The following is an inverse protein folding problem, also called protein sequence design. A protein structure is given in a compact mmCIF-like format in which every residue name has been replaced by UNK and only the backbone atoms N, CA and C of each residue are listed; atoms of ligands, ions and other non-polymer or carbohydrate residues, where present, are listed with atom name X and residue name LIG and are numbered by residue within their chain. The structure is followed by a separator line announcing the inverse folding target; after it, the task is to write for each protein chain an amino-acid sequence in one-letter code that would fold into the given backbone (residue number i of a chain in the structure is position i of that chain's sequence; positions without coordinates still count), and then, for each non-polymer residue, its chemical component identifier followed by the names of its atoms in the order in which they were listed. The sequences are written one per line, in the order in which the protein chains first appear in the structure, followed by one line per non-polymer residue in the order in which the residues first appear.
data_IF_881732564647
#
_entry.id   IF_881732564647
#
_cell.length_a   1.000
_cell.length_b   1.000
_cell.length_c   1.000
_cell.angle_alpha   90.00
_cell.angle_beta   90.00
_cell.angle_gamma   90.00
#
_symmetry.space_group_name_H-M   'P 1'
#
loop_
_entity.id
_entity.type
_entity.pdbx_description
1 polymer ?
#
# COMPACT_ATOMS: atom_id res chain seq x y z
N UNK A 1 -35.31 -54.95 -36.84
CA UNK A 1 -36.98 -54.83 -37.22
C UNK A 1 -37.01 -54.78 -35.22
N UNK A 2 -38.49 -53.66 -35.43
CA UNK A 2 -38.54 -53.12 -33.90
C UNK A 2 -39.23 -54.07 -32.96
N UNK A 3 -38.62 -53.45 -31.67
CA UNK A 3 -39.58 -53.70 -30.50
C UNK A 3 -39.03 -52.34 -29.42
N UNK A 4 -39.92 -52.08 -28.99
CA UNK A 4 -40.24 -50.62 -28.54
C UNK A 4 -40.12 -51.73 -27.00
N UNK A 5 -39.88 -51.16 -25.86
CA UNK A 5 -40.64 -51.13 -24.28
C UNK A 5 -40.07 -49.88 -23.44
N UNK A 6 -41.15 -48.91 -23.04
CA UNK A 6 -40.98 -48.31 -22.35
C UNK A 6 -40.79 -48.82 -21.09
N UNK A 7 -40.03 -48.14 -20.38
CA UNK A 7 -40.30 -48.16 -18.30
C UNK A 7 -40.53 -46.98 -18.11
N UNK A 8 -41.14 -46.25 -17.37
CA UNK A 8 -41.74 -45.14 -16.81
C UNK A 8 -40.62 -44.81 -15.48
N UNK A 9 -39.60 -44.29 -14.89
CA UNK A 9 -39.74 -43.62 -13.44
C UNK A 9 -39.83 -42.34 -13.38
N UNK A 10 -40.72 -41.90 -13.19
CA UNK A 10 -40.70 -40.52 -12.51
C UNK A 10 -40.21 -40.13 -10.95
N UNK A 11 -39.55 -38.73 -11.29
CA UNK A 11 -38.92 -38.00 -10.23
C UNK A 11 -38.94 -36.81 -10.66
N UNK A 12 -39.93 -36.02 -9.85
CA UNK A 12 -39.77 -34.80 -9.90
C UNK A 12 -38.86 -33.75 -9.26
N UNK A 13 -37.97 -32.70 -9.31
CA UNK A 13 -37.74 -31.82 -8.20
C UNK A 13 -36.90 -31.02 -8.74
N UNK A 14 -36.95 -29.29 -8.55
CA UNK A 14 -36.33 -28.27 -8.39
C UNK A 14 -36.05 -27.50 -9.41
N UNK A 15 -36.64 -26.29 -10.15
CA UNK A 15 -36.28 -25.19 -10.79
C UNK A 15 -34.97 -24.77 -9.95
N UNK A 16 -33.44 -24.90 -10.56
CA UNK A 16 -32.49 -24.37 -10.71
C UNK A 16 -32.33 -23.00 -11.28
N UNK A 17 -32.51 -21.88 -10.55
CA UNK A 17 -33.03 -20.61 -10.70
C UNK A 17 -31.24 -19.89 -11.70
N UNK A 18 -31.45 -19.59 -12.90
CA UNK A 18 -30.61 -18.79 -13.46
C UNK A 18 -29.77 -17.73 -12.42
N UNK A 19 -28.70 -17.62 -11.62
CA UNK A 19 -28.24 -16.99 -11.00
C UNK A 19 -27.53 -15.50 -12.07
N UNK A 20 -28.53 -14.93 -13.21
CA UNK A 20 -28.03 -13.67 -13.16
C UNK A 20 -27.44 -12.59 -11.72
N UNK A 21 -25.76 -12.88 -12.08
CA UNK A 21 -24.80 -12.25 -11.19
C UNK A 21 -25.46 -10.63 -11.50
N UNK A 22 -26.08 -10.05 -10.93
CA UNK A 22 -26.29 -8.41 -11.17
C UNK A 22 -25.09 -8.19 -10.13
N UNK A 23 -24.47 -6.95 -11.20
CA UNK A 23 -23.20 -6.40 -11.18
C UNK A 23 -23.36 -5.53 -9.48
N UNK A 24 -23.01 -6.61 -7.84
CA UNK A 24 -22.57 -6.00 -6.67
C UNK A 24 -21.14 -4.86 -6.65
N UNK A 25 -21.80 -3.86 -6.15
CA UNK A 25 -21.19 -2.63 -6.03
C UNK A 25 -19.58 -3.41 -5.65
N UNK A 26 -18.92 -2.45 -6.42
CA UNK A 26 -17.18 -2.61 -6.39
C UNK A 26 -16.49 -1.94 -4.81
N UNK A 27 -16.90 -3.21 -3.85
CA UNK A 27 -16.46 -3.65 -2.58
C UNK A 27 -15.11 -2.64 -2.87
N UNK A 28 -14.48 -1.56 -2.12
CA UNK A 28 -13.20 -1.48 -1.71
C UNK A 28 -12.24 -2.46 -1.31
N UNK A 29 -10.98 -2.78 -1.91
CA UNK A 29 -10.44 -3.50 -1.90
C UNK A 29 -9.72 -3.69 -0.87
N UNK A 30 -9.78 -4.18 0.41
CA UNK A 30 -9.39 -4.11 1.66
C UNK A 30 -7.80 -5.19 1.82
N UNK A 31 -6.72 -4.73 2.19
CA UNK A 31 -6.05 -6.71 2.51
C UNK A 31 -5.47 -6.18 4.14
N UNK A 32 -6.42 -6.61 4.86
CA UNK A 32 -5.99 -7.15 6.05
C UNK A 32 -6.93 -5.56 7.00
N UNK A 33 -5.88 -4.98 7.37
CA UNK A 33 -6.24 -3.69 8.25
C UNK A 33 -6.11 -2.53 7.47
N UNK A 34 -5.37 -2.86 6.00
CA UNK A 34 -5.31 -1.99 5.26
C UNK A 34 -6.69 -1.89 4.22
N UNK A 35 -6.94 -0.11 3.82
CA UNK A 35 -8.47 -0.24 3.08
C UNK A 35 -7.94 0.56 1.87
N UNK A 36 -8.12 0.21 0.61
CA UNK A 36 -7.49 1.14 -0.30
C UNK A 36 -9.09 2.14 -0.46
N UNK A 37 -8.70 3.58 -1.03
CA UNK A 37 -9.48 4.37 -1.71
C UNK A 37 -9.71 4.42 -2.92
N UNK A 38 -10.65 4.91 -3.17
CA UNK A 38 -10.63 5.16 -4.77
C UNK A 38 -9.90 7.15 -5.27
N UNK A 39 -9.31 7.55 -4.33
CA UNK A 39 -9.09 9.13 -4.09
C UNK A 39 -7.07 8.71 -4.52
N UNK A 40 -6.12 7.43 -4.51
CA UNK A 40 -4.82 7.68 -4.41
C UNK A 40 -4.74 7.17 -2.86
N UNK A 41 -5.44 7.02 -2.25
CA UNK A 41 -4.79 7.12 -0.58
C UNK A 41 -5.27 5.68 0.16
N UNK A 42 -4.80 5.41 1.14
CA UNK A 42 -5.07 3.91 1.96
C UNK A 42 -4.51 4.12 3.11
N UNK A 43 -5.94 4.01 3.94
CA UNK A 43 -6.49 4.31 5.20
C UNK A 43 -6.14 2.67 6.09
N UNK A 44 -4.44 3.20 6.88
CA UNK A 44 -4.31 1.93 8.00
C UNK A 44 -5.30 1.91 9.70
N UNK A 45 -6.24 0.91 9.33
CA UNK A 45 -7.64 1.26 10.35
C UNK A 45 -6.64 0.66 12.01
N UNK A 46 -5.44 0.09 11.88
CA UNK A 46 -5.06 -0.14 13.20
C UNK A 46 -4.40 1.31 14.06
N UNK A 47 -3.76 2.13 12.89
CA UNK A 47 -2.87 3.30 13.32
C UNK A 47 -3.93 4.49 13.48
N UNK A 48 -5.08 4.52 12.27
CA UNK A 48 -6.24 5.59 12.09
C UNK A 48 -4.99 6.60 11.22
N UNK A 49 -3.99 5.84 10.45
CA UNK A 49 -3.27 6.94 9.68
C UNK A 49 -3.69 6.46 8.05
N UNK A 50 -3.95 7.77 7.38
CA UNK A 50 -4.28 7.86 6.02
C UNK A 50 -2.78 7.62 4.99
N UNK A 51 -2.23 7.02 4.54
CA UNK A 51 -1.11 6.64 3.36
C UNK A 51 -1.08 7.47 2.01
N UNK A 52 -0.52 8.15 1.34
CA UNK A 52 -0.29 8.07 -0.05
C UNK A 52 -0.33 6.49 -0.26
N UNK A 53 -1.28 6.14 -1.29
CA UNK A 53 -0.78 4.49 -2.14
C UNK A 53 0.27 4.73 -2.88
N UNK A 54 1.03 5.68 -3.42
CA UNK A 54 2.94 5.43 -3.88
C UNK A 54 2.95 6.84 -3.12
N UNK A 55 4.86 5.96 -3.32
CA UNK A 55 5.45 6.89 -2.75
C UNK A 55 6.25 8.21 -4.02
N UNK A 56 6.87 9.26 -3.96
CA UNK A 56 7.68 10.02 -4.87
C UNK A 56 8.08 9.63 -5.91
N UNK A 57 8.28 7.82 -5.83
CA UNK A 57 9.05 7.81 -7.44
C UNK A 57 10.44 7.71 -7.49
N UNK A 58 10.75 8.69 -7.30
CA UNK A 58 12.38 9.24 -7.55
C UNK A 58 13.29 9.35 -6.27
N UNK A 59 14.61 9.34 -5.92
CA UNK A 59 15.51 9.49 -5.83
C UNK A 59 15.37 11.61 -5.13
N UNK A 60 14.99 11.60 -3.52
CA UNK A 60 14.75 12.98 -3.08
C UNK A 60 15.65 13.15 -1.74
N UNK A 61 16.22 14.79 -1.40
CA UNK A 61 16.94 14.70 -0.09
C UNK A 61 15.91 15.47 0.67
N UNK A 62 16.32 15.20 1.66
CA UNK A 62 15.03 15.65 3.23
C UNK A 62 14.55 17.09 3.10
N UNK A 63 15.09 17.86 2.61
CA UNK A 63 14.07 19.50 2.10
C UNK A 63 13.44 18.78 0.86
N UNK A 64 13.72 18.24 0.15
CA UNK A 64 12.71 18.62 -1.23
C UNK A 64 11.52 17.48 -0.79
N UNK A 65 11.75 16.19 -0.03
CA UNK A 65 10.56 15.22 0.72
C UNK A 65 9.78 15.90 1.71
N UNK A 66 10.15 17.16 2.40
CA UNK A 66 9.53 18.33 3.04
C UNK A 66 8.67 19.02 2.61
N UNK A 67 9.36 19.42 1.30
CA UNK A 67 8.54 20.48 0.31
C UNK A 67 7.63 19.40 -0.55
N UNK A 68 7.75 18.35 -0.74
CA UNK A 68 6.98 16.84 -1.52
C UNK A 68 5.93 17.10 -1.14
N UNK A 69 5.89 16.40 0.63
CA UNK A 69 4.69 16.37 0.95
C UNK A 69 4.15 17.68 1.65
N UNK A 70 4.39 18.75 1.86
CA UNK A 70 3.87 20.19 2.12
C UNK A 70 2.62 20.26 1.06
N UNK A 71 2.97 19.96 -0.90
CA UNK A 71 2.56 20.37 -1.83
C UNK A 71 1.65 18.95 -2.02
N UNK A 72 1.48 17.81 -1.70
CA UNK A 72 1.07 16.58 -2.17
C UNK A 72 -0.36 16.95 -1.59
N UNK A 73 -0.95 16.91 -2.73
CA UNK A 73 -2.64 16.59 -2.59
C UNK A 73 -3.33 15.65 -2.85
N UNK A 74 -2.86 14.50 -2.57
CA UNK A 74 -3.33 13.02 -2.62
C UNK A 74 -4.93 12.87 -2.22
N UNK A 75 -6.17 12.21 -2.26
CA UNK A 75 -7.39 12.17 -1.92
C UNK A 75 -8.19 13.85 -1.69
N UNK A 76 -7.12 14.88 -2.42
CA UNK A 76 -7.74 16.26 -1.74
C UNK A 76 -7.43 16.84 -0.99
N UNK A 77 -6.47 16.46 0.16
CA UNK A 77 -5.89 16.83 1.54
C UNK A 77 -4.56 17.57 1.40
N UNK A 78 -4.97 18.50 2.36
CA UNK A 78 -3.73 19.19 2.55
C UNK A 78 -2.60 19.30 3.42
N UNK A 79 -3.10 18.61 4.88
CA UNK A 79 -2.15 18.43 5.98
C UNK A 79 -1.51 17.01 5.74
N UNK A 80 -0.62 16.47 4.47
CA UNK A 80 -0.38 15.33 4.64
C UNK A 80 1.35 16.01 5.20
N UNK A 81 2.20 15.24 5.93
CA UNK A 81 3.43 15.41 6.00
C UNK A 81 4.54 14.03 5.82
N UNK A 82 5.51 14.41 6.31
CA UNK A 82 6.68 12.93 6.53
C UNK A 82 6.14 12.59 7.79
N UNK A 83 6.42 10.96 7.53
CA UNK A 83 6.33 10.09 8.59
C UNK A 83 6.98 10.25 9.35
N UNK A 84 7.29 9.54 11.02
CA UNK A 84 7.87 9.06 11.64
C UNK A 84 8.46 7.88 11.27
N UNK A 85 9.54 7.04 11.91
CA UNK A 85 10.43 6.21 12.33
C UNK A 85 9.49 5.04 12.41
N UNK A 86 8.89 5.41 13.39
CA UNK A 86 7.88 4.42 13.97
C UNK A 86 6.82 3.44 13.37
N UNK A 87 6.16 5.29 12.50
CA UNK A 87 4.84 4.85 11.66
C UNK A 87 5.37 4.04 10.38
N UNK A 88 6.67 4.69 10.15
CA UNK A 88 7.33 3.74 8.48
C UNK A 88 7.19 2.29 8.74
N UNK A 89 7.69 2.01 10.30
CA UNK A 89 8.08 0.91 10.97
C UNK A 89 6.59 -0.44 10.76
N UNK A 90 5.88 0.42 11.38
CA UNK A 90 4.08 0.01 11.10
C UNK A 90 4.38 -0.50 9.71
N UNK A 91 4.32 -0.42 8.32
CA UNK A 91 4.35 -0.72 7.74
C UNK A 91 5.58 -1.91 7.14
N UNK A 92 6.49 -2.07 7.92
CA UNK A 92 7.13 -3.43 7.46
C UNK A 92 6.60 -4.27 8.14
N UNK A 93 6.79 -5.79 6.83
CA UNK A 93 6.45 -7.09 7.42
C UNK A 93 7.86 -7.84 6.81
N UNK A 94 8.49 -8.10 7.28
CA UNK A 94 9.71 -8.86 7.19
C UNK A 94 9.20 -10.32 5.95
N UNK A 95 7.89 -11.09 6.23
CA UNK A 95 7.39 -12.35 5.70
C UNK A 95 6.57 -11.74 4.08
N UNK A 96 6.57 -10.75 3.95
CA UNK A 96 5.90 -9.52 2.33
C UNK A 96 7.17 -9.27 1.66
N UNK A 97 8.24 -9.91 1.00
CA UNK A 97 8.83 -9.78 0.47
C UNK A 97 8.52 -9.36 -1.55
N UNK A 98 9.30 -7.92 -1.71
CA UNK A 98 9.15 -8.03 -3.61
C UNK A 98 10.58 -7.70 -4.07
N UNK A 99 10.86 -7.74 -5.59
CA UNK A 99 12.19 -6.50 -6.07
C UNK A 99 11.54 -5.41 -5.95
N UNK A 100 12.36 -4.43 -5.39
CA UNK A 100 12.39 -3.14 -5.58
C UNK A 100 12.34 -2.55 -7.11
N UNK A 101 11.37 -1.53 -6.96
CA UNK A 101 11.33 -1.18 -8.45
C UNK A 101 12.17 -0.01 -9.15
N UNK A 102 13.20 0.43 -8.27
CA UNK A 102 14.20 1.08 -8.60
C UNK A 102 15.35 0.43 -9.20
N UNK A 103 15.85 -0.66 -8.52
CA UNK A 103 16.35 -2.09 -8.61
C UNK A 103 16.29 -2.99 -8.32
N UNK A 104 16.26 -4.10 -9.16
CA UNK A 104 15.16 -5.33 -9.00
C UNK A 104 16.45 -6.37 -7.81
N UNK A 105 17.92 -5.67 -7.48
CA UNK A 105 18.83 -6.76 -7.25
C UNK A 105 18.18 -6.50 -5.33
N UNK A 106 17.79 -5.44 -4.86
CA UNK A 106 16.98 -5.23 -3.41
C UNK A 106 15.48 -5.68 -3.65
N UNK A 107 15.58 -6.66 -2.01
CA UNK A 107 13.92 -6.59 -2.40
C UNK A 107 13.45 -5.56 -0.77
N UNK A 108 12.16 -5.66 -0.93
CA UNK A 108 11.24 -4.42 -0.35
C UNK A 108 10.59 -5.37 0.26
N UNK A 109 10.34 -4.93 1.74
CA UNK A 109 9.31 -5.70 3.37
C UNK A 109 8.23 -4.77 3.38
N UNK A 110 6.75 -4.91 2.97
CA UNK A 110 5.43 -3.92 3.20
C UNK A 110 4.82 -4.68 3.38
N UNK A 111 3.87 -4.61 4.53
CA UNK A 111 2.81 -4.96 5.31
C UNK A 111 1.45 -5.04 4.01
N UNK A 112 1.70 -4.88 3.24
CA UNK A 112 0.20 -4.44 2.01
C UNK A 112 0.78 -4.08 0.67
N UNK A 113 0.34 -4.93 -0.37
CA UNK A 113 0.51 -4.23 -1.65
C UNK A 113 -0.12 -3.23 -2.16
N UNK A 114 -1.17 -2.69 -1.05
CA UNK A 114 -1.63 -1.02 -1.58
C UNK A 114 -1.39 -0.21 -1.62
N UNK A 115 0.31 -0.28 -0.67
CA UNK A 115 0.96 1.14 -0.55
C UNK A 115 2.23 0.73 -1.61
N UNK A 116 2.47 1.57 -2.64
CA UNK A 116 3.58 1.12 -3.33
C UNK A 116 4.89 2.08 -3.06
N UNK A 117 5.56 1.46 -2.50
CA UNK A 117 7.19 2.22 -2.36
C UNK A 117 8.18 1.44 -3.14
N UNK A 118 8.76 2.61 -3.80
CA UNK A 118 9.44 1.93 -5.01
C UNK A 118 10.99 1.90 -4.66
N UNK A 119 11.48 1.89 -4.03
CA UNK A 119 12.92 1.95 -3.25
C UNK A 119 13.43 1.22 -2.27
N UNK A 120 14.35 1.15 -1.35
CA UNK A 120 14.86 0.74 -0.26
C UNK A 120 14.37 1.45 0.93
N UNK A 121 14.30 2.84 0.76
CA UNK A 121 14.86 3.55 2.08
C UNK A 121 13.70 4.39 1.61
N UNK A 122 12.68 5.11 2.91
CA UNK A 122 12.10 6.36 2.94
C UNK A 122 12.06 7.24 4.34
N UNK A 123 12.59 8.73 4.03
CA UNK A 123 12.79 9.41 5.14
C UNK A 123 11.93 9.40 5.85
N UNK A 124 11.92 10.11 7.16
CA UNK A 124 11.54 10.17 8.30
C UNK A 124 11.98 11.51 9.06
N UNK A 125 10.59 12.11 9.88
CA UNK A 125 10.78 13.52 10.43
C UNK A 125 11.61 13.79 11.07
N UNK A 126 12.51 12.41 12.10
CA UNK A 126 13.50 12.68 13.06
C UNK A 126 14.59 13.22 12.19
N UNK A 127 15.04 14.46 12.87
CA UNK A 127 16.30 15.31 12.61
C UNK A 127 17.29 15.04 14.05
N UNK A 128 18.40 15.10 13.69
CA UNK A 128 19.71 15.17 14.57
C UNK A 128 20.82 15.83 13.93
N UNK A 129 20.79 17.08 13.85
CA UNK A 129 21.98 17.80 13.51
C UNK A 129 22.02 18.39 12.41
N UNK A 130 23.12 17.76 11.48
CA UNK A 130 22.84 17.51 10.03
C UNK A 130 22.02 16.29 9.01
N UNK A 131 21.62 15.74 10.16
CA UNK A 131 21.13 14.54 9.81
C UNK A 131 19.83 13.80 9.85
N UNK A 132 18.98 13.71 8.63
CA UNK A 132 17.63 12.80 9.27
C UNK A 132 17.18 11.83 9.09
N UNK A 133 16.42 11.02 9.75
CA UNK A 133 16.20 9.64 10.15
C UNK A 133 15.47 8.87 8.57
N UNK A 134 15.79 7.74 8.32
CA UNK A 134 15.11 7.10 7.72
C UNK A 134 15.14 5.50 7.83
N UNK A 135 13.74 4.84 7.37
CA UNK A 135 13.77 3.31 7.23
C UNK A 135 13.95 2.91 6.06
N UNK A 136 14.93 1.48 6.76
CA UNK A 136 15.07 1.02 5.00
C UNK A 136 13.96 0.13 5.44
N UNK A 137 13.15 -0.36 4.36
CA UNK A 137 12.05 -1.42 3.81
C UNK A 137 12.84 -2.46 3.12
N UNK A 138 14.55 -2.66 3.42
CA UNK A 138 15.04 -3.67 3.01
C UNK A 138 15.70 -4.96 3.94
N UNK A 139 15.53 -3.87 5.01
CA UNK A 139 16.14 -4.39 6.18
C UNK A 139 15.40 -4.61 7.48
N UNK A 140 14.15 -3.57 7.13
CA UNK A 140 13.48 -3.14 8.84
C UNK A 140 14.15 -2.35 9.81
N UNK A 141 15.38 -1.79 9.06
CA UNK A 141 16.27 -1.21 10.37
C UNK A 141 16.10 0.46 9.89
N UNK A 142 16.08 1.61 11.22
CA UNK A 142 16.19 2.62 11.44
C UNK A 142 17.23 3.25 11.58
N UNK A 143 17.85 4.46 10.59
CA UNK A 143 18.94 5.43 9.87
C UNK A 143 18.84 6.19 10.51
N UNK A 144 20.38 6.68 10.25
CA UNK A 144 20.49 8.37 10.15
C UNK A 144 21.32 8.63 8.86
N UNK A 145 21.23 9.41 8.28
CA UNK A 145 21.88 9.82 7.15
C UNK A 145 21.93 11.65 6.40
N UNK A 146 22.73 11.93 6.34
CA UNK A 146 22.97 13.47 5.84
C UNK A 146 21.25 13.83 5.23
N UNK A 147 20.89 15.55 5.58
CA UNK A 147 19.95 15.77 4.68
C UNK A 147 19.79 16.06 3.40
N UNK A 148 21.08 16.30 2.95
CA UNK A 148 21.50 16.01 1.38
C UNK A 148 22.06 15.08 0.68
N UNK A 149 21.82 13.99 1.37
CA UNK A 149 21.76 12.67 0.70
C UNK A 149 20.01 12.72 -0.66
N UNK A 150 20.92 12.27 -1.73
CA UNK A 150 19.49 11.56 -2.54
C UNK A 150 20.23 10.55 -3.21
N UNK A 151 19.89 9.18 -2.33
CA UNK A 151 20.79 8.23 -2.87
C UNK A 151 19.43 7.19 -2.03
N UNK A 152 18.80 6.39 -3.04
CA UNK A 152 18.00 5.45 -2.91
C UNK A 152 16.89 6.05 -1.91
N UNK A 153 16.53 6.81 -1.35
CA UNK A 153 15.79 7.42 -0.53
C UNK A 153 14.47 8.29 -1.44
N UNK A 154 13.02 7.76 -0.47
CA UNK A 154 11.64 8.06 -1.22
C UNK A 154 11.25 8.94 0.56
N UNK A 155 9.94 9.51 0.06
CA UNK A 155 9.12 9.86 0.86
C UNK A 155 7.70 9.66 0.27
N UNK A 156 6.97 8.50 1.58
CA UNK A 156 6.10 8.37 1.59
C UNK A 156 5.31 9.28 2.54
N UNK A 157 4.25 10.52 1.86
CA UNK A 157 3.26 11.00 2.61
C UNK A 157 2.47 10.52 3.60
N UNK A 158 2.01 10.88 4.86
CA UNK A 158 1.11 10.54 5.95
C UNK A 158 0.14 11.38 6.06
N UNK A 159 -0.84 11.25 6.57
CA UNK A 159 -1.80 12.14 7.38
C UNK A 159 -2.46 11.45 8.76
N UNK A 160 -2.93 12.23 9.66
CA UNK A 160 -3.82 11.77 10.66
C UNK A 160 -5.39 11.12 9.87
N UNK A 161 -5.84 10.22 9.86
CA UNK A 161 -6.88 9.96 9.92
C UNK A 161 -8.10 11.08 10.61
N UNK A 162 -8.90 12.12 9.87
CA UNK A 162 -9.98 12.84 10.97
C UNK A 162 -10.95 12.59 10.67
#
# INVERSE_FOLDING_TARGET
MLTLLLLFVLAACGGGQTIKSDPATKDKAGEGRFIANDNGTVLDTQTNLMWAAKDNGSDISFTSAKSYCDNYRGGGYSDWRIPTQDELMGLFDGKKSRPASCDRRFNIHVATELIHISCVASWASEIRGSDAAYLSFGSGRRYWGPQSSEISTRILPVRSNK
#
